data_IF_016811433837
#
_entry.id   IF_016811433837
#
_cell.length_a   1.000
_cell.length_b   1.000
_cell.length_c   1.000
_cell.angle_alpha   90.00
_cell.angle_beta   90.00
_cell.angle_gamma   90.00
#
_symmetry.space_group_name_H-M   'P 1'
#
loop_
_entity.id
_entity.type
_entity.pdbx_description
1 polymer ?
#
# COMPACT_ATOMS: atom_id res chain seq x y z
N UNK A 1 27.35 31.67 34.20
CA UNK A 1 28.24 30.54 33.37
C UNK A 1 26.98 29.86 34.38
N UNK A 2 25.64 29.20 33.79
CA UNK A 2 24.80 28.60 33.97
C UNK A 2 25.08 27.16 33.33
N UNK A 3 24.94 25.87 34.17
CA UNK A 3 24.74 24.64 34.53
C UNK A 3 23.34 23.90 34.30
N UNK A 4 22.89 24.01 33.10
CA UNK A 4 21.44 23.23 33.01
C UNK A 4 22.00 21.67 32.96
N UNK A 5 20.61 21.27 33.74
CA UNK A 5 20.44 19.91 34.34
C UNK A 5 20.43 18.86 32.99
N UNK A 6 20.75 17.65 33.48
CA UNK A 6 20.24 16.49 32.99
C UNK A 6 18.69 16.48 33.45
N UNK A 7 17.95 16.46 32.16
CA UNK A 7 16.44 16.00 32.20
C UNK A 7 16.42 14.19 31.21
N UNK A 8 15.44 13.65 32.17
CA UNK A 8 15.84 12.18 31.65
C UNK A 8 15.24 12.18 30.37
N UNK A 9 16.18 11.52 29.45
CA UNK A 9 16.12 11.29 28.12
C UNK A 9 14.90 10.68 27.82
N UNK A 10 13.95 11.72 26.48
CA UNK A 10 12.45 11.06 26.04
C UNK A 10 13.30 9.45 25.12
N UNK A 11 11.97 8.20 25.41
CA UNK A 11 12.62 7.26 24.83
C UNK A 11 13.10 7.78 23.33
N UNK A 12 14.36 7.47 22.75
CA UNK A 12 15.60 7.21 21.60
C UNK A 12 14.48 6.37 20.53
N UNK A 13 13.41 6.99 19.70
CA UNK A 13 13.24 6.42 18.54
C UNK A 13 14.69 6.54 17.58
N UNK A 14 15.42 5.32 18.07
CA UNK A 14 16.14 4.96 16.91
C UNK A 14 15.16 4.67 15.11
N UNK A 15 15.67 5.70 14.75
CA UNK A 15 15.13 5.39 13.27
C UNK A 15 15.63 4.12 12.75
N UNK A 16 15.16 3.34 12.34
CA UNK A 16 15.34 1.77 11.57
C UNK A 16 16.39 2.28 10.69
N UNK A 17 16.94 1.32 9.88
CA UNK A 17 17.76 1.51 8.83
C UNK A 17 17.34 2.26 7.45
N UNK A 18 17.77 3.10 7.01
CA UNK A 18 17.26 4.11 5.99
C UNK A 18 16.71 3.03 4.43
N UNK A 19 15.72 3.30 4.83
CA UNK A 19 15.01 3.10 3.37
C UNK A 19 15.74 2.76 2.14
N UNK A 20 16.31 1.67 1.66
CA UNK A 20 17.22 1.82 0.34
C UNK A 20 16.05 1.15 -0.71
N UNK A 21 16.15 1.59 -2.31
CA UNK A 21 15.84 1.22 -3.36
C UNK A 21 16.33 0.10 -3.83
N UNK A 22 16.09 -0.71 -3.68
CA UNK A 22 16.72 -2.32 -4.09
C UNK A 22 16.30 -3.13 -4.43
N UNK A 23 16.20 -3.64 -5.80
CA UNK A 23 15.41 -5.25 -6.81
C UNK A 23 15.14 -5.34 -5.83
N UNK A 24 15.21 -5.78 -4.87
CA UNK A 24 14.43 -6.39 -4.03
C UNK A 24 12.95 -6.15 -3.16
N UNK A 25 13.59 -4.69 -2.76
CA UNK A 25 12.34 -3.74 -2.99
C UNK A 25 11.94 -3.80 -3.66
N UNK A 26 11.57 -3.83 -4.97
CA UNK A 26 11.12 -3.67 -6.11
C UNK A 26 10.64 -4.79 -6.12
N UNK A 27 11.33 -5.63 -6.32
CA UNK A 27 10.36 -7.12 -6.62
C UNK A 27 9.40 -7.06 -5.06
N UNK A 28 9.68 -6.96 -4.00
CA UNK A 28 8.38 -6.89 -3.20
C UNK A 28 7.51 -6.50 -3.27
N UNK A 29 7.66 -5.17 -3.30
CA UNK A 29 6.12 -3.90 -4.04
C UNK A 29 5.40 -4.47 -4.94
N UNK A 30 6.20 -5.05 -5.88
CA UNK A 30 5.15 -5.73 -7.15
C UNK A 30 4.27 -6.52 -6.80
N UNK A 31 5.16 -7.82 -6.18
CA UNK A 31 4.27 -8.80 -5.55
C UNK A 31 3.31 -8.52 -4.55
N UNK A 32 3.51 -7.70 -3.83
CA UNK A 32 2.88 -6.88 -2.31
C UNK A 32 1.49 -6.48 -3.24
N UNK A 33 1.81 -5.37 -4.36
CA UNK A 33 0.59 -4.81 -5.28
C UNK A 33 -0.37 -5.74 -5.72
N UNK A 34 0.31 -6.62 -6.33
CA UNK A 34 -0.60 -8.04 -6.90
C UNK A 34 -2.00 -8.87 -6.42
N UNK A 35 -0.60 -8.87 -5.02
CA UNK A 35 -1.85 -9.81 -4.19
C UNK A 35 -2.49 -9.23 -3.61
N UNK A 36 -2.58 -7.79 -3.24
CA UNK A 36 -3.39 -6.64 -2.90
C UNK A 36 -4.73 -6.52 -3.59
N UNK A 37 -4.00 -5.76 -5.13
CA UNK A 37 -5.04 -5.67 -5.96
C UNK A 37 -6.10 -6.89 -6.08
N UNK A 38 -5.63 -8.07 -5.89
CA UNK A 38 -6.56 -9.25 -6.49
C UNK A 38 -7.25 -9.55 -5.28
N UNK A 39 -6.82 -9.52 -3.80
CA UNK A 39 -8.03 -9.21 -2.68
C UNK A 39 -9.16 -8.61 -2.68
N UNK A 40 -8.49 -7.29 -3.35
CA UNK A 40 -9.37 -6.50 -3.33
C UNK A 40 -10.76 -6.47 -4.52
N UNK A 41 -10.11 -7.09 -5.44
CA UNK A 41 -11.12 -7.29 -6.50
C UNK A 41 -11.94 -8.72 -6.11
N UNK A 42 -11.53 -9.77 -5.31
CA UNK A 42 -12.22 -11.09 -4.65
C UNK A 42 -13.65 -10.51 -4.34
N UNK A 43 -14.75 -9.95 -4.97
CA UNK A 43 -16.24 -8.80 -4.44
C UNK A 43 -16.73 -9.99 -4.20
N UNK A 44 -16.36 -11.70 -4.81
CA UNK A 44 -17.72 -12.38 -4.99
C UNK A 44 -17.79 -13.35 -3.19
N UNK A 45 -16.96 -12.69 -2.35
CA UNK A 45 -16.79 -13.38 -0.95
C UNK A 45 -17.62 -12.52 -0.19
N UNK A 46 -18.54 -12.78 0.91
CA UNK A 46 -18.67 -12.55 1.70
C UNK A 46 -18.31 -10.93 2.31
N UNK A 47 -18.99 -9.71 2.73
CA UNK A 47 -18.55 -8.72 2.58
C UNK A 47 -17.19 -8.43 4.03
N UNK A 48 -17.43 -8.98 5.00
CA UNK A 48 -17.06 -9.67 6.53
C UNK A 48 -15.65 -10.24 5.86
N UNK A 49 -15.63 -11.31 5.24
CA UNK A 49 -14.22 -12.41 4.87
C UNK A 49 -13.76 -11.31 4.02
N UNK A 50 -14.33 -10.37 2.91
CA UNK A 50 -13.41 -9.87 2.36
C UNK A 50 -12.61 -8.80 2.93
N UNK A 51 -13.24 -8.02 3.63
CA UNK A 51 -12.77 -6.69 4.57
C UNK A 51 -11.61 -7.57 5.27
N UNK A 52 -11.62 -8.93 6.13
CA UNK A 52 -10.81 -9.00 7.05
C UNK A 52 -9.44 -9.14 5.46
N UNK A 53 -9.89 -9.93 5.13
CA UNK A 53 -8.90 -10.07 4.22
C UNK A 53 -7.74 -9.54 3.73
N UNK A 54 -8.51 -8.10 3.06
CA UNK A 54 -8.18 -7.03 2.31
C UNK A 54 -7.70 -5.96 3.18
N UNK A 55 -8.29 -5.65 4.19
CA UNK A 55 -8.30 -4.30 5.32
C UNK A 55 -6.80 -4.62 6.25
N UNK A 56 -6.20 -5.97 6.42
CA UNK A 56 -4.90 -6.18 6.78
C UNK A 56 -3.74 -5.66 6.12
N UNK A 57 -4.23 -4.95 4.55
CA UNK A 57 -2.56 -4.71 3.73
C UNK A 57 -3.61 -3.57 3.77
N UNK A 58 -4.21 -2.77 4.38
CA UNK A 58 -3.99 -0.89 4.47
C UNK A 58 -3.73 -0.33 5.36
N UNK A 59 -3.03 0.69 4.93
CA UNK A 59 -2.13 2.27 6.02
C UNK A 59 -3.46 2.52 6.46
N UNK A 60 -3.15 3.07 8.02
CA UNK A 60 -4.34 3.91 9.25
C UNK A 60 -4.93 4.66 8.22
N UNK A 61 -4.54 5.18 7.30
CA UNK A 61 -5.25 6.69 6.16
C UNK A 61 -6.06 5.51 5.25
N UNK A 62 -5.35 5.19 4.91
CA UNK A 62 -6.57 3.76 3.98
C UNK A 62 -7.61 2.87 4.88
N UNK A 63 -7.43 2.85 5.79
CA UNK A 63 -8.74 1.87 6.34
C UNK A 63 -9.36 2.70 6.74
N UNK A 64 -8.71 4.20 7.35
CA UNK A 64 -10.37 5.32 7.62
C UNK A 64 -11.01 5.82 5.77
N UNK A 65 -10.65 5.57 4.72
CA UNK A 65 -11.04 5.97 3.64
C UNK A 65 -11.88 5.34 3.37
N UNK A 66 -11.27 3.59 3.16
CA UNK A 66 -11.70 2.84 2.51
C UNK A 66 -12.96 1.58 3.44
N UNK A 67 -13.15 1.89 4.76
CA UNK A 67 -13.94 1.16 5.98
C UNK A 67 -15.55 1.49 5.65
N UNK A 68 -15.92 2.13 4.75
CA UNK A 68 -17.13 2.28 4.48
C UNK A 68 -17.49 1.96 2.85
N UNK A 69 -16.29 1.85 1.99
CA UNK A 69 -16.72 0.77 0.61
C UNK A 69 -17.12 -0.40 0.83
N UNK A 70 -18.38 -0.48 0.30
CA UNK A 70 -18.56 -2.39 -0.07
C UNK A 70 -17.63 -2.82 -0.63
N UNK A 71 -17.85 -4.43 -1.11
CA UNK A 71 -17.30 -4.72 -1.91
C UNK A 71 -18.11 -4.80 -3.72
N UNK A 72 -19.18 -4.29 -3.57
CA UNK A 72 -20.57 -4.47 -4.88
C UNK A 72 -20.04 -3.49 -4.97
N UNK A 73 -19.12 -1.52 -4.93
CA UNK A 73 -18.98 -0.56 -5.31
C UNK A 73 -17.81 -0.70 -6.33
N UNK A 74 -17.08 -2.01 -6.05
CA UNK A 74 -15.50 -2.56 -6.42
C UNK A 74 -16.21 -3.15 -8.14
N UNK A 75 -15.94 -2.04 -9.22
CA UNK A 75 -15.88 -3.28 -10.42
C UNK A 75 -14.87 -4.55 -10.30
N UNK A 76 -15.40 -5.74 -10.82
CA UNK A 76 -14.56 -6.92 -11.17
C UNK A 76 -13.67 -6.70 -12.10
N UNK A 77 -12.71 -7.12 -12.26
CA UNK A 77 -11.51 -6.46 -13.19
C UNK A 77 -10.61 -7.84 -12.78
N UNK A 78 -10.07 -8.36 -13.64
CA UNK A 78 -9.16 -8.93 -14.17
C UNK A 78 -7.68 -8.57 -14.63
N UNK A 79 -6.83 -9.11 -14.57
CA UNK A 79 -5.52 -8.13 -14.43
C UNK A 79 -4.93 -9.11 -15.31
N UNK A 80 -4.59 -8.04 -16.76
CA UNK A 80 -4.54 -8.66 -18.05
C UNK A 80 -2.73 -9.19 -18.15
N UNK A 81 -2.11 -8.11 -17.47
CA UNK A 81 -0.32 -7.87 -17.72
C UNK A 81 0.19 -8.09 -16.19
N UNK A 82 1.84 -8.03 -16.37
CA UNK A 82 2.43 -7.44 -14.93
C UNK A 82 2.14 -6.70 -14.57
N UNK A 83 2.35 -6.39 -13.16
CA UNK A 83 2.51 -4.63 -12.36
C UNK A 83 4.11 -3.92 -12.99
N UNK A 84 3.83 -2.64 -13.38
CA UNK A 84 5.05 -2.15 -13.58
C UNK A 84 4.72 -1.21 -12.37
N UNK A 85 6.47 -0.76 -11.75
CA UNK A 85 6.71 -0.18 -11.15
C UNK A 85 7.24 1.56 -11.48
N UNK A 86 6.33 2.32 -11.60
CA UNK A 86 6.40 3.94 -11.75
C UNK A 86 7.58 4.39 -11.33
N UNK A 87 8.85 4.96 -12.28
CA UNK A 87 9.50 5.64 -12.42
C UNK A 87 9.49 7.23 -11.09
N UNK A 88 8.57 7.25 -10.69
CA UNK A 88 8.28 8.56 -9.46
C UNK A 88 8.28 7.61 -8.37
N UNK A 89 8.60 6.17 -7.93
CA UNK A 89 8.59 5.37 -6.96
C UNK A 89 9.72 5.80 -5.82
N UNK A 90 9.49 6.05 -4.31
CA UNK A 90 10.88 6.25 -4.03
C UNK A 90 10.81 5.50 -2.46
N UNK A 91 11.72 5.24 -2.35
CA UNK A 91 12.40 4.38 -1.22
C UNK A 91 11.33 3.98 -0.24
N UNK A 92 10.93 4.58 0.64
CA UNK A 92 9.11 4.10 1.59
C UNK A 92 7.96 4.44 0.64
N UNK A 93 7.65 5.22 -0.75
CA UNK A 93 6.48 5.24 -1.61
C UNK A 93 6.40 4.70 -2.75
N UNK A 94 5.97 3.19 -2.96
CA UNK A 94 6.11 2.34 -4.19
C UNK A 94 4.54 3.42 -4.99
N UNK A 95 5.07 3.43 -6.18
CA UNK A 95 3.56 3.83 -7.37
C UNK A 95 4.12 2.51 -8.69
N UNK A 96 2.82 1.16 -8.06
CA UNK A 96 2.37 0.37 -8.83
C UNK A 96 1.24 0.57 -9.81
N UNK A 97 1.58 0.48 -10.99
CA UNK A 97 0.37 0.48 -12.24
C UNK A 97 0.81 -1.08 -12.73
N UNK A 98 -0.72 -1.75 -12.65
CA UNK A 98 -1.88 -2.70 -12.97
C UNK A 98 -2.58 -2.81 -14.22
N UNK A 99 -2.34 -3.31 -15.31
CA UNK A 99 -2.97 -3.51 -16.18
C UNK A 99 -4.18 -4.29 -15.87
N UNK A 100 -4.96 -4.32 -16.25
CA UNK A 100 -6.26 -4.98 -16.03
C UNK A 100 -7.51 -4.47 -17.41
N UNK A 101 -8.45 -5.54 -17.19
CA UNK A 101 -9.81 -5.16 -18.15
C UNK A 101 -10.41 -4.31 -18.49
N UNK A 102 -9.81 -3.24 -17.20
CA UNK A 102 -10.92 -2.03 -17.03
C UNK A 102 -9.87 -0.52 -17.63
N UNK A 103 -8.70 -1.05 -17.87
CA UNK A 103 -7.37 -0.23 -17.76
C UNK A 103 -6.42 -0.47 -16.56
N UNK A 104 -5.78 0.54 -16.54
CA UNK A 104 -4.93 0.71 -15.39
C UNK A 104 -5.35 0.95 -14.36
N UNK A 105 -5.22 0.02 -13.05
CA UNK A 105 -4.98 0.49 -11.73
C UNK A 105 -4.09 0.64 -11.52
N UNK A 106 -3.45 1.70 -10.42
CA UNK A 106 -2.44 2.76 -9.78
C UNK A 106 -2.74 2.12 -8.17
N UNK A 107 -1.63 1.68 -7.61
CA UNK A 107 -1.65 1.47 -5.93
C UNK A 107 -0.75 1.88 -5.74
N UNK A 108 -0.70 3.02 -4.62
CA UNK A 108 0.43 3.42 -4.17
C UNK A 108 0.70 2.82 -2.71
N UNK A 109 2.15 2.25 -2.53
CA UNK A 109 2.19 1.45 -1.37
C UNK A 109 2.92 2.60 -0.32
N UNK A 110 3.37 2.45 0.79
CA UNK A 110 3.94 2.83 1.64
C UNK A 110 4.62 2.14 2.68
N UNK A 111 5.44 2.42 3.19
CA UNK A 111 6.52 1.56 4.38
C UNK A 111 7.12 2.94 5.22
N UNK A 112 7.36 2.20 6.67
CA UNK A 112 7.87 3.08 7.59
C UNK A 112 9.43 3.39 7.42
N UNK A 113 9.72 2.44 6.90
CA UNK A 113 11.48 2.10 7.10
C UNK A 113 11.60 0.30 6.71
N UNK A 114 13.23 0.60 5.97
CA UNK A 114 13.25 -1.01 4.84
C UNK A 114 12.73 -2.25 5.92
N UNK A 115 12.78 -1.96 6.65
CA UNK A 115 11.92 -3.74 7.79
C UNK A 115 10.31 -3.96 7.53
N UNK A 116 10.07 -2.74 7.59
CA UNK A 116 8.48 -2.68 7.53
C UNK A 116 7.81 -3.21 6.09
N UNK A 117 6.76 -3.74 6.50
CA UNK A 117 5.83 -4.50 5.42
C UNK A 117 5.37 -3.35 4.31
N UNK A 118 5.23 -3.75 3.03
CA UNK A 118 4.25 -2.77 2.46
C UNK A 118 2.80 -2.61 2.90
N UNK A 119 2.10 -1.39 3.09
CA UNK A 119 0.71 -1.09 3.16
C UNK A 119 0.53 0.29 2.17
N UNK A 120 -1.09 -0.48 1.89
CA UNK A 120 -1.45 0.33 0.74
C UNK A 120 -1.91 1.73 1.42
N UNK A 121 -1.73 2.77 0.77
CA UNK A 121 -2.04 4.00 1.29
C UNK A 121 -3.71 4.56 -0.05
N UNK A 122 -2.82 4.22 -1.27
CA UNK A 122 -4.42 4.58 -2.14
C UNK A 122 -4.55 3.13 -3.55
N UNK A 123 -5.72 3.34 -3.56
CA UNK A 123 -5.82 2.42 -5.09
C UNK A 123 -6.72 3.36 -5.80
N UNK A 124 -6.04 3.56 -6.87
CA UNK A 124 -6.99 4.47 -8.10
C UNK A 124 -7.30 3.78 -8.92
N UNK A 125 -8.63 3.50 -9.52
CA UNK A 125 -9.13 2.84 -10.56
C UNK A 125 -8.74 3.45 -11.87
N UNK A 126 -9.16 2.69 -12.47
CA UNK A 126 -8.37 3.83 -14.43
C UNK A 126 -9.59 4.50 -14.43
N UNK A 127 -9.37 5.40 -15.12
CA UNK A 127 -9.67 6.98 -15.92
C UNK A 127 -10.76 6.04 -16.87
N UNK A 128 -11.99 6.06 -16.12
CA UNK A 128 -13.33 5.48 -17.22
C UNK A 128 -14.20 4.49 -16.36
N UNK A 129 -14.27 4.71 -15.24
CA UNK A 129 -15.29 4.15 -14.40
C UNK A 129 -16.44 5.06 -13.37
N UNK A 130 -16.63 6.26 -14.63
CA UNK A 130 -17.15 6.58 -14.76
C UNK A 130 -19.05 7.02 -14.82
#
# INVERSE_FOLDING_TARGET
>A
MWTEGDGPGAPEFTPGPPTTWDNDAEGEALQIAEQILTAQLDTDRHEDDWWDDWSQYLSPQALDRYQFVPPEAIAPATITGPAVLDPASEPSIALVDIPTDLGTYRIVLTRLDGAAPWLVDAVTPPEGLG
#
